data_IF_435686585489
#
_entry.id   IF_435686585489
#
_cell.length_a   1.000
_cell.length_b   1.000
_cell.length_c   1.000
_cell.angle_alpha   90.00
_cell.angle_beta   90.00
_cell.angle_gamma   90.00
#
_symmetry.space_group_name_H-M   'P 1'
#
loop_
_entity.id
_entity.type
_entity.pdbx_description
1 polymer ?
#
# COMPACT_ATOMS: atom_id res chain seq x y z
N UNK A 1 -10.28 -0.23 25.60
CA UNK A 1 -10.50 1.68 25.04
C UNK A 1 -11.50 1.32 23.88
N UNK A 2 -12.07 2.70 23.91
CA UNK A 2 -13.05 2.59 22.32
C UNK A 2 -12.68 3.32 21.63
N UNK A 3 -12.49 3.23 20.51
CA UNK A 3 -11.35 3.95 18.94
C UNK A 3 -12.17 4.16 17.90
N UNK A 4 -11.90 5.11 17.02
CA UNK A 4 -12.58 5.27 16.05
C UNK A 4 -11.58 5.38 15.19
N UNK A 5 -11.64 4.35 14.20
CA UNK A 5 -10.88 4.46 12.75
C UNK A 5 -11.59 5.95 12.00
N UNK A 6 -10.72 6.71 10.87
CA UNK A 6 -11.21 7.54 10.49
C UNK A 6 -10.54 8.38 9.14
N UNK A 7 -11.60 7.01 7.83
CA UNK A 7 -10.77 7.10 6.69
C UNK A 7 -11.72 7.90 5.87
N UNK A 8 -11.01 8.58 4.76
CA UNK A 8 -12.02 9.01 3.27
C UNK A 8 -13.13 8.34 2.47
N UNK A 9 -12.45 7.14 2.50
CA UNK A 9 -13.69 6.05 1.59
C UNK A 9 -12.61 4.79 2.08
N UNK A 10 -13.72 3.75 1.87
CA UNK A 10 -13.26 2.21 1.77
C UNK A 10 -13.62 1.52 0.91
N UNK A 11 -12.80 1.84 -0.02
CA UNK A 11 -12.18 1.52 -1.53
C UNK A 11 -11.75 0.12 -0.91
N UNK A 12 -11.59 -0.50 -2.39
CA UNK A 12 -10.20 -1.92 -2.58
C UNK A 12 -9.20 -0.93 -2.32
N UNK A 13 -8.32 -0.75 -1.39
CA UNK A 13 -6.79 -0.46 -1.72
C UNK A 13 -5.74 -0.41 -0.33
N UNK A 14 -4.57 -0.63 -0.61
CA UNK A 14 -3.61 -0.47 0.22
C UNK A 14 -4.00 -0.16 1.73
N UNK A 15 -4.21 1.65 1.77
CA UNK A 15 -4.72 1.96 3.41
C UNK A 15 -6.09 1.38 3.67
N UNK A 16 -7.01 1.03 2.83
CA UNK A 16 -7.84 0.40 3.53
C UNK A 16 -8.14 -0.56 4.12
N UNK A 17 -7.55 -1.44 3.40
CA UNK A 17 -7.30 -2.67 4.16
C UNK A 17 -6.48 -2.73 5.47
N UNK A 18 -5.49 -1.83 5.27
CA UNK A 18 -4.32 -1.61 7.02
C UNK A 18 -5.37 -1.32 7.83
N UNK A 19 -6.39 0.50 7.51
CA UNK A 19 -7.22 0.43 8.38
C UNK A 19 -8.23 -0.40 8.49
N UNK A 20 -9.06 -1.54 7.99
CA UNK A 20 -9.79 -2.74 8.28
C UNK A 20 -8.82 -3.60 9.13
N UNK A 21 -7.80 -3.90 8.78
CA UNK A 21 -7.05 -4.82 9.59
C UNK A 21 -6.57 -4.42 10.87
N UNK A 22 -6.42 -3.13 11.18
CA UNK A 22 -6.11 -2.52 12.28
C UNK A 22 -7.17 -2.21 13.13
N UNK A 23 -8.27 -1.73 12.52
CA UNK A 23 -9.97 -1.94 13.43
C UNK A 23 -10.60 -3.45 13.71
N UNK A 24 -9.89 -4.78 13.10
CA UNK A 24 -10.36 -5.80 13.37
C UNK A 24 -9.24 -6.69 14.41
N UNK A 25 -8.15 -6.23 14.36
CA UNK A 25 -6.82 -6.27 15.57
C UNK A 25 -7.12 -6.03 16.87
N UNK A 26 -8.21 -4.51 16.91
CA UNK A 26 -8.74 -3.90 18.21
C UNK A 26 -9.65 -4.56 18.54
N UNK A 27 -10.88 -5.35 18.10
CA UNK A 27 -11.50 -5.98 18.74
C UNK A 27 -11.06 -7.17 18.44
N UNK A 28 -10.46 -8.11 18.06
CA UNK A 28 -9.92 -9.33 18.62
C UNK A 28 -9.13 -9.22 19.70
N UNK A 29 -8.40 -8.09 20.44
CA UNK A 29 -8.06 -7.72 21.45
C UNK A 29 -9.18 -7.16 22.25
N UNK A 30 -10.32 -7.40 22.44
CA UNK A 30 -11.57 -6.79 23.14
C UNK A 30 -11.63 -5.50 23.58
N UNK A 31 -10.83 -4.13 22.53
CA UNK A 31 -11.48 -3.41 22.77
C UNK A 31 -12.81 -2.84 21.42
N UNK A 32 -13.57 -1.97 21.43
CA UNK A 32 -14.69 -1.18 20.72
C UNK A 32 -13.86 -0.72 19.72
N UNK A 33 -14.30 -0.44 18.69
CA UNK A 33 -13.62 -0.43 17.74
C UNK A 33 -14.88 0.06 16.61
N UNK A 34 -14.94 1.56 16.18
CA UNK A 34 -15.84 1.93 15.34
C UNK A 34 -14.93 2.24 13.99
N UNK A 35 -15.47 1.84 12.99
CA UNK A 35 -14.49 2.50 11.44
C UNK A 35 -15.92 3.28 10.63
N UNK A 36 -15.41 4.88 10.56
CA UNK A 36 -15.92 5.93 10.12
C UNK A 36 -15.66 6.24 8.94
N UNK A 37 -16.38 6.13 7.88
CA UNK A 37 -16.04 6.16 6.52
C UNK A 37 -16.96 7.81 5.86
N UNK A 38 -16.53 8.07 4.65
CA UNK A 38 -17.51 8.37 3.22
C UNK A 38 -17.89 7.59 3.02
N UNK A 39 -18.80 7.53 1.76
CA UNK A 39 -19.07 7.09 0.49
C UNK A 39 -18.30 6.12 -0.08
N UNK A 40 -18.35 4.95 -0.44
CA UNK A 40 -17.45 4.15 -0.81
C UNK A 40 -18.06 3.99 -2.22
N UNK A 41 -18.05 4.75 -3.43
CA UNK A 41 -18.16 4.63 -4.64
C UNK A 41 -16.49 4.89 -5.49
N UNK A 42 -17.04 4.40 -5.92
CA UNK A 42 -15.86 4.00 -7.03
C UNK A 42 -15.47 2.60 -7.77
N UNK A 43 -15.22 2.57 -9.02
CA UNK A 43 -14.50 1.10 -9.99
C UNK A 43 -13.71 0.37 -9.34
N UNK A 44 -13.50 0.72 -8.38
CA UNK A 44 -12.27 -0.29 -7.49
C UNK A 44 -13.64 -1.34 -6.55
N UNK A 45 -14.51 -1.00 -6.53
CA UNK A 45 -15.66 -1.31 -5.62
C UNK A 45 -15.13 -0.94 -3.91
N UNK A 46 -16.44 -1.81 -3.09
CA UNK A 46 -16.31 -1.29 -1.73
C UNK A 46 -15.78 -2.55 -1.11
N UNK A 47 -14.45 -2.55 -0.10
CA UNK A 47 -14.07 -3.00 0.35
C UNK A 47 -14.90 -4.00 1.51
N UNK A 48 -15.97 -2.90 2.39
CA UNK A 48 -16.88 -3.43 3.23
C UNK A 48 -17.67 -4.29 2.72
N UNK A 49 -18.03 -3.83 1.26
CA UNK A 49 -19.23 -5.21 0.61
C UNK A 49 -18.27 -6.25 0.70
N UNK A 50 -16.95 -6.41 0.41
CA UNK A 50 -16.14 -7.90 0.10
C UNK A 50 -15.94 -8.96 1.62
N UNK A 51 -15.86 -7.59 2.57
CA UNK A 51 -15.40 -8.02 3.98
C UNK A 51 -16.64 -8.08 4.96
N UNK A 52 -17.43 -9.74 4.92
CA UNK A 52 -19.08 -9.52 5.54
C UNK A 52 -18.28 -10.46 7.14
N UNK A 53 -18.90 -9.35 8.10
CA UNK A 53 -19.17 -9.23 8.99
C UNK A 53 -17.44 -8.94 9.68
N UNK A 54 -17.27 -7.77 9.48
CA UNK A 54 -16.37 -7.16 10.36
C UNK A 54 -15.80 -7.52 11.45
N UNK A 55 -16.99 -7.59 12.72
CA UNK A 55 -16.37 -7.88 13.74
C UNK A 55 -16.66 -6.74 15.00
N UNK A 56 -16.79 -5.33 14.33
CA UNK A 56 -16.58 -4.02 14.75
C UNK A 56 -17.90 -2.72 13.90
N UNK A 57 -18.07 -2.39 14.21
CA UNK A 57 -19.46 -1.38 13.72
C UNK A 57 -18.66 -0.20 12.85
N UNK A 58 -19.76 -0.47 11.73
CA UNK A 58 -18.93 0.53 10.36
C UNK A 58 -20.22 1.72 10.06
N UNK A 59 -19.82 3.14 10.24
CA UNK A 59 -20.95 4.20 9.68
C UNK A 59 -20.12 4.88 8.92
N UNK A 60 -20.68 5.03 7.91
CA UNK A 60 -20.89 6.25 6.91
C UNK A 60 -21.57 7.27 6.78
N UNK A 61 -20.44 8.37 6.54
CA UNK A 61 -21.38 9.57 6.47
C UNK A 61 -20.90 10.13 5.29
N UNK A 62 -22.33 10.78 4.36
CA UNK A 62 -21.76 11.71 3.18
C UNK A 62 -21.16 13.02 2.89
N UNK A 63 -20.62 13.45 4.23
CA UNK A 63 -19.85 14.98 4.71
C UNK A 63 -18.76 14.00 4.31
N UNK A 64 -17.94 13.21 4.66
CA UNK A 64 -16.72 13.03 4.09
C UNK A 64 -16.22 12.55 2.57
N UNK A 65 -16.59 13.52 1.78
CA UNK A 65 -16.26 13.62 0.57
C UNK A 65 -14.85 13.31 0.44
N UNK A 66 -14.31 12.94 -1.52
CA UNK A 66 -12.71 13.08 -1.68
C UNK A 66 -12.06 14.38 -2.00
N UNK A 67 -13.70 15.15 -2.66
CA UNK A 67 -13.14 16.20 -3.30
C UNK A 67 -12.96 17.43 -2.07
N UNK A 68 -12.32 18.72 -2.23
CA UNK A 68 -11.44 19.20 -1.19
C UNK A 68 -12.91 20.54 -1.51
N UNK A 69 -13.62 20.81 -0.64
CA UNK A 69 -14.84 21.37 -0.41
C UNK A 69 -14.99 22.43 0.77
N UNK A 70 -14.34 23.62 1.13
CA UNK A 70 -13.96 24.08 2.42
C UNK A 70 -15.54 24.30 3.07
N UNK A 71 -16.44 24.32 2.52
CA UNK A 71 -17.95 24.72 3.18
C UNK A 71 -17.98 23.36 4.24
N UNK A 72 -18.05 22.08 2.90
CA UNK A 72 -18.18 20.99 3.21
C UNK A 72 -17.30 20.04 4.68
N UNK A 73 -16.45 20.58 4.02
CA UNK A 73 -15.19 20.17 5.42
C UNK A 73 -14.89 20.72 6.62
N UNK A 74 -15.46 22.09 6.32
CA UNK A 74 -16.16 22.88 8.00
C UNK A 74 -16.98 22.29 8.17
N UNK A 75 -17.94 21.73 7.34
CA UNK A 75 -19.35 21.40 8.46
C UNK A 75 -18.78 19.86 9.10
N UNK A 76 -18.45 19.00 8.05
CA UNK A 76 -17.17 17.38 8.29
C UNK A 76 -16.63 17.61 9.77
N UNK A 77 -16.18 18.81 10.01
CA UNK A 77 -15.11 18.81 11.10
C UNK A 77 -16.03 19.10 12.08
N UNK A 78 -16.85 20.04 12.26
CA UNK A 78 -17.84 20.22 13.60
C UNK A 78 -18.99 19.05 13.90
N UNK A 79 -19.30 18.63 12.79
CA UNK A 79 -20.12 17.11 12.67
C UNK A 79 -19.22 15.89 13.56
N UNK A 80 -18.02 16.03 13.40
CA UNK A 80 -17.38 14.71 13.62
C UNK A 80 -16.97 15.18 15.12
N UNK A 81 -16.35 16.68 15.16
CA UNK A 81 -16.33 16.94 16.52
C UNK A 81 -17.42 16.82 17.83
N UNK A 82 -18.57 17.08 17.44
CA UNK A 82 -20.03 17.02 18.20
C UNK A 82 -19.81 15.29 18.45
N UNK A 83 -19.62 14.31 17.33
CA UNK A 83 -20.26 12.93 17.22
C UNK A 83 -19.16 12.23 18.54
N UNK A 84 -17.79 12.65 17.98
CA UNK A 84 -16.41 12.18 18.76
C UNK A 84 -16.96 12.15 20.45
N UNK A 85 -16.68 13.80 20.51
CA UNK A 85 -17.26 14.35 22.22
C UNK A 85 -18.50 13.41 22.66
N UNK A 86 -19.70 13.35 21.74
CA UNK A 86 -20.83 12.28 22.44
C UNK A 86 -20.77 10.93 22.67
N UNK A 87 -19.90 10.65 22.10
CA UNK A 87 -19.68 9.00 21.67
C UNK A 87 -18.58 8.84 23.01
N UNK A 88 -17.48 9.80 23.20
CA UNK A 88 -16.66 9.84 24.65
C UNK A 88 -15.66 8.71 24.18
N UNK A 89 -15.04 8.65 22.59
CA UNK A 89 -14.28 7.89 21.81
C UNK A 89 -12.43 8.23 23.11
N UNK A 90 -11.52 7.01 23.29
CA UNK A 90 -10.14 7.07 23.92
C UNK A 90 -9.25 7.70 22.89
N UNK A 91 -9.68 7.33 21.46
CA UNK A 91 -8.62 7.48 20.47
C UNK A 91 -9.53 8.03 19.14
N UNK A 92 -8.80 8.83 18.82
CA UNK A 92 -9.00 8.90 17.03
C UNK A 92 -8.05 8.40 16.33
N UNK A 93 -8.06 7.60 15.70
CA UNK A 93 -7.13 6.98 14.45
C UNK A 93 -7.02 7.55 13.40
N UNK A 94 -6.87 8.50 12.62
CA UNK A 94 -7.14 9.28 11.37
C UNK A 94 -6.09 8.21 10.09
N UNK A 95 -6.77 8.14 8.89
CA UNK A 95 -6.14 7.83 7.70
C UNK A 95 -6.05 8.49 6.75
N UNK A 96 -5.36 8.71 5.13
CA UNK A 96 -5.57 9.40 4.33
C UNK A 96 -5.20 10.65 4.63
N UNK A 97 -4.94 11.32 3.52
CA UNK A 97 -4.74 12.81 3.48
C UNK A 97 -5.48 13.70 4.40
N UNK A 98 -7.08 13.74 3.37
CA UNK A 98 -8.11 14.71 4.19
C UNK A 98 -8.60 13.95 5.28
N UNK A 99 -9.05 12.71 5.00
CA UNK A 99 -9.56 12.72 6.67
C UNK A 99 -8.01 12.56 8.05
N UNK A 100 -7.43 12.34 7.61
CA UNK A 100 -6.06 12.90 8.41
C UNK A 100 -6.56 14.40 8.95
N UNK A 101 -6.48 15.57 8.09
CA UNK A 101 -6.66 16.90 8.27
C UNK A 101 -8.17 17.32 8.88
N UNK A 102 -8.98 16.51 8.71
CA UNK A 102 -10.50 16.92 9.52
C UNK A 102 -10.38 16.38 10.61
N UNK A 103 -10.04 15.20 10.66
CA UNK A 103 -10.16 14.16 11.86
C UNK A 103 -9.47 14.61 13.08
N UNK A 104 -7.96 15.08 12.55
CA UNK A 104 -7.10 15.52 13.85
C UNK A 104 -7.35 16.81 14.36
N UNK A 105 -8.26 17.77 13.20
CA UNK A 105 -8.39 19.23 13.85
C UNK A 105 -9.79 18.83 14.68
N UNK A 106 -10.50 18.07 14.55
CA UNK A 106 -11.81 17.54 15.20
C UNK A 106 -11.78 16.81 16.21
N UNK A 107 -10.88 15.83 16.49
CA UNK A 107 -10.45 15.21 17.77
C UNK A 107 -10.19 16.44 18.73
N UNK A 108 -9.06 17.22 18.24
CA UNK A 108 -8.75 18.41 19.54
C UNK A 108 -10.02 18.73 19.77
N UNK A 109 -10.65 19.14 18.89
CA UNK A 109 -12.19 19.96 19.41
C UNK A 109 -12.90 19.59 20.35
N UNK A 110 -12.82 18.02 20.04
CA UNK A 110 -13.76 17.34 20.70
C UNK A 110 -13.17 17.27 22.56
N UNK A 111 -11.94 17.24 22.38
CA UNK A 111 -11.28 16.96 24.01
C UNK A 111 -10.74 15.07 23.34
N UNK A 112 -10.91 14.91 22.68
CA UNK A 112 -10.42 13.10 22.42
C UNK A 112 -8.91 13.06 23.06
N UNK A 113 -8.95 12.06 24.16
CA UNK A 113 -7.67 12.33 24.66
C UNK A 113 -6.38 11.60 23.96
N UNK A 114 -6.35 10.76 22.93
CA UNK A 114 -5.25 10.26 21.91
C UNK A 114 -5.81 10.60 20.68
N UNK A 115 -5.61 11.04 19.68
CA UNK A 115 -5.09 11.98 18.39
C UNK A 115 -4.13 11.55 17.54
N UNK A 116 -3.96 10.39 16.44
CA UNK A 116 -3.14 9.74 16.18
C UNK A 116 -3.18 9.66 14.41
N UNK A 117 -2.37 9.45 13.84
CA UNK A 117 -2.46 9.55 12.45
C UNK A 117 -1.77 8.63 11.80
N UNK A 118 -1.87 7.72 10.52
CA UNK A 118 -1.29 6.88 9.88
C UNK A 118 -1.29 7.55 8.57
N UNK A 119 0.01 7.45 8.24
CA UNK A 119 0.50 8.20 6.66
C UNK A 119 1.05 6.86 6.15
N UNK A 120 -0.03 6.43 4.68
CA UNK A 120 0.20 5.42 4.11
C UNK A 120 1.03 6.19 2.40
N UNK A 121 0.86 6.81 2.36
CA UNK A 121 1.53 7.51 1.79
C UNK A 121 1.42 9.33 1.29
N UNK A 122 2.25 9.77 0.87
CA UNK A 122 2.32 11.35 1.13
C UNK A 122 1.79 11.73 -0.14
N UNK A 123 0.81 12.84 -0.10
CA UNK A 123 0.09 13.84 -0.60
C UNK A 123 1.11 14.23 -1.60
N UNK A 124 2.47 15.03 -0.97
CA UNK A 124 3.29 15.80 -1.73
C UNK A 124 4.38 14.94 -1.87
N UNK A 125 5.78 15.14 -3.04
CA UNK A 125 6.70 14.81 -3.82
C UNK A 125 6.84 15.05 -4.72
N UNK A 126 8.24 14.68 -5.25
CA UNK A 126 9.08 15.43 -6.59
C UNK A 126 8.36 15.27 -8.15
N UNK A 127 7.18 14.75 -7.93
CA UNK A 127 6.41 14.83 -9.20
C UNK A 127 5.02 15.59 -8.99
N UNK A 128 4.91 16.42 -8.39
CA UNK A 128 3.29 17.36 -8.23
C UNK A 128 4.04 18.63 -8.03
N UNK A 129 3.37 19.69 -8.34
CA UNK A 129 3.46 20.75 -8.84
C UNK A 129 3.88 21.89 -7.72
N UNK A 130 5.02 22.60 -7.77
CA UNK A 130 5.35 23.36 -6.66
C UNK A 130 4.48 23.86 -5.37
N UNK A 131 3.34 24.26 -6.34
CA UNK A 131 1.96 25.27 -5.35
C UNK A 131 1.38 24.23 -4.48
N UNK A 132 1.43 23.18 -5.34
CA UNK A 132 0.20 21.78 -4.92
C UNK A 132 1.23 20.86 -3.40
N UNK A 133 2.36 21.07 -3.65
CA UNK A 133 3.37 20.38 -2.38
C UNK A 133 3.55 21.41 -1.60
N UNK A 134 3.37 22.94 -1.39
CA UNK A 134 3.34 23.78 -0.88
C UNK A 134 1.95 23.80 0.66
N UNK A 135 0.69 23.50 -0.82
CA UNK A 135 -0.54 23.70 0.24
C UNK A 135 -0.67 22.50 0.61
N UNK A 136 -0.42 20.76 0.45
CA UNK A 136 -0.02 20.44 0.78
C UNK A 136 0.85 19.93 2.05
N UNK A 137 1.85 20.45 2.50
CA UNK A 137 2.70 20.25 3.38
C UNK A 137 2.27 21.13 4.86
N UNK A 138 1.80 22.99 4.55
CA UNK A 138 1.53 23.36 5.02
C UNK A 138 0.17 22.93 5.81
N UNK A 139 -1.10 22.31 5.01
CA UNK A 139 -1.85 21.17 5.78
C UNK A 139 -1.62 20.23 6.75
N UNK A 140 -0.71 19.56 6.25
CA UNK A 140 0.00 18.64 7.20
C UNK A 140 0.78 19.13 8.15
N UNK A 141 1.27 20.19 8.41
CA UNK A 141 2.30 21.09 9.41
C UNK A 141 1.80 21.65 10.53
N UNK A 142 -0.03 21.87 10.10
CA UNK A 142 -0.83 22.47 10.93
C UNK A 142 -1.60 21.48 11.65
N UNK A 143 -1.67 20.45 10.72
CA UNK A 143 -2.50 19.02 11.31
C UNK A 143 -1.30 18.56 12.49
N UNK A 144 -0.13 17.94 11.95
CA UNK A 144 0.89 17.56 12.77
C UNK A 144 0.80 18.25 14.85
N UNK A 145 0.85 19.36 14.10
CA UNK A 145 0.13 20.31 15.76
C UNK A 145 -0.70 19.84 16.54
N UNK A 146 -1.72 19.08 16.06
CA UNK A 146 -2.80 18.59 16.40
C UNK A 146 -2.97 16.83 16.59
N UNK A 147 -1.68 16.40 16.34
CA UNK A 147 -1.52 14.98 16.84
C UNK A 147 -0.93 14.38 17.87
N UNK A 148 -1.45 13.36 18.73
CA UNK A 148 -0.18 13.08 19.34
C UNK A 148 0.81 12.35 19.10
N UNK A 149 0.59 11.34 18.25
CA UNK A 149 1.16 10.24 18.22
C UNK A 149 0.65 10.01 15.84
N UNK A 150 2.92 10.20 14.83
CA UNK A 150 1.66 10.15 14.05
C UNK A 150 2.45 8.48 13.39
N UNK A 151 1.70 7.69 12.52
CA UNK A 151 2.27 6.00 12.36
C UNK A 151 2.70 6.39 11.17
N UNK A 152 3.97 5.99 10.82
CA UNK A 152 4.16 5.79 9.11
C UNK A 152 4.53 4.29 8.49
N UNK A 153 4.33 4.03 7.55
CA UNK A 153 4.03 2.21 7.01
C UNK A 153 5.77 1.78 6.56
N UNK A 154 6.37 3.49 6.82
CA UNK A 154 8.05 3.04 6.14
C UNK A 154 8.44 4.37 7.07
N UNK A 155 9.61 4.00 7.04
CA UNK A 155 10.76 5.21 7.56
C UNK A 155 10.78 6.23 6.64
N UNK A 156 11.21 5.65 4.92
CA UNK A 156 11.53 6.65 4.18
C UNK A 156 10.77 7.93 4.08
N UNK A 157 9.10 7.74 4.36
CA UNK A 157 8.11 8.81 4.60
C UNK A 157 8.38 9.12 5.89
N UNK A 158 8.43 9.35 7.51
CA UNK A 158 9.30 10.01 8.28
C UNK A 158 10.12 11.01 7.94
N UNK A 159 11.20 10.33 7.12
CA UNK A 159 12.63 10.97 6.70
C UNK A 159 12.02 12.29 5.64
N UNK A 160 11.09 12.00 5.00
CA UNK A 160 9.96 12.91 3.54
C UNK A 160 9.48 14.27 4.87
N UNK A 161 8.59 13.33 5.85
CA UNK A 161 7.96 14.40 6.35
C UNK A 161 8.67 15.41 7.27
N UNK A 162 9.96 15.10 7.73
CA UNK A 162 10.77 15.46 8.79
C UNK A 162 11.32 17.01 7.99
N UNK A 163 12.04 15.98 6.96
CA UNK A 163 12.58 17.37 5.65
C UNK A 163 11.83 18.20 5.87
N UNK A 164 10.95 18.13 4.83
CA UNK A 164 9.31 18.67 5.08
C UNK A 164 8.90 19.59 6.46
N UNK A 165 9.42 19.99 7.50
CA UNK A 165 9.45 20.03 8.96
C UNK A 165 7.74 20.08 9.08
N UNK A 166 7.13 18.73 8.40
CA UNK A 166 5.77 18.15 9.51
C UNK A 166 6.22 17.04 10.41
N UNK A 167 5.62 18.03 12.09
CA UNK A 167 5.92 17.24 12.91
C UNK A 167 7.04 17.40 13.62
N UNK A 168 7.30 16.09 14.34
CA UNK A 168 8.53 16.23 15.40
C UNK A 168 9.10 15.03 15.54
N UNK A 169 10.47 14.58 15.94
CA UNK A 169 11.32 13.30 15.41
C UNK A 169 10.05 12.24 16.60
N UNK A 170 9.83 12.72 17.99
CA UNK A 170 8.92 12.65 18.96
C UNK A 170 8.10 11.84 18.68
N UNK A 171 7.11 12.48 17.43
CA UNK A 171 6.04 11.96 17.63
C UNK A 171 5.42 10.83 16.55
N UNK A 172 6.80 10.57 15.94
CA UNK A 172 6.59 9.60 15.01
C UNK A 172 7.14 7.96 15.51
N UNK A 173 6.28 7.05 14.63
CA UNK A 173 6.28 5.70 14.72
C UNK A 173 6.13 5.09 13.67
N UNK A 174 7.10 4.42 13.04
CA UNK A 174 7.09 3.26 11.93
C UNK A 174 6.10 1.92 12.61
N UNK A 175 4.94 1.94 11.73
CA UNK A 175 4.37 0.97 12.00
C UNK A 175 3.95 0.17 10.72
N UNK A 176 4.54 -0.58 10.23
CA UNK A 176 5.02 -1.06 8.88
C UNK A 176 3.44 -2.08 8.59
N UNK A 177 3.13 -1.72 7.01
CA UNK A 177 1.26 -1.98 6.97
C UNK A 177 1.43 -3.18 6.86
N UNK A 178 0.51 -3.84 7.67
CA UNK A 178 0.17 -5.40 7.88
C UNK A 178 -0.16 -5.84 6.73
N UNK A 179 -0.51 -7.50 6.76
CA UNK A 179 -0.89 -8.18 5.68
C UNK A 179 -1.66 -9.61 5.78
N UNK A 180 -2.41 -10.21 5.75
CA UNK A 180 -3.16 -11.86 5.64
C UNK A 180 -2.09 -12.06 4.75
N UNK A 181 -0.90 -12.36 5.39
CA UNK A 181 -0.01 -13.50 4.55
C UNK A 181 -0.02 -14.76 4.22
N UNK A 182 -0.73 -15.44 4.34
CA UNK A 182 -1.14 -16.81 4.78
C UNK A 182 -1.75 -17.83 3.39
N UNK A 183 -2.71 -16.97 2.17
CA UNK A 183 -2.87 -17.15 1.11
C UNK A 183 -1.92 -17.16 0.17
N UNK A 184 -0.39 -16.03 0.73
CA UNK A 184 0.19 -15.96 -0.71
C UNK A 184 1.71 -16.89 -0.06
N UNK A 185 1.91 -17.24 1.24
CA UNK A 185 2.54 -18.22 1.87
C UNK A 185 2.16 -20.02 1.34
N UNK A 186 0.93 -20.42 1.40
CA UNK A 186 0.55 -21.09 0.76
C UNK A 186 0.28 -21.24 -0.44
N UNK A 187 0.41 -20.25 -1.29
CA UNK A 187 -0.18 -20.56 -3.09
C UNK A 187 0.73 -21.25 -3.45
N UNK A 188 0.13 -22.16 -4.15
CA UNK A 188 1.20 -22.97 -5.41
C UNK A 188 0.78 -22.68 -6.99
N UNK A 189 1.75 -22.85 -7.83
CA UNK A 189 1.25 -22.67 -9.56
C UNK A 189 -0.28 -23.47 -9.53
N UNK A 190 -1.19 -22.92 -10.38
CA UNK A 190 -2.30 -23.46 -10.89
C UNK A 190 -1.93 -24.06 -12.14
N UNK A 191 -1.77 -25.19 -13.08
CA UNK A 191 -1.43 -25.28 -14.07
C UNK A 191 -3.05 -25.00 -15.11
N UNK A 192 -3.78 -25.20 -14.47
CA UNK A 192 -5.40 -24.89 -15.41
C UNK A 192 -5.26 -23.31 -15.62
N UNK A 193 -5.30 -22.25 -14.57
CA UNK A 193 -4.66 -21.23 -15.02
C UNK A 193 -3.58 -20.35 -15.70
N UNK A 194 -2.33 -21.30 -15.63
CA UNK A 194 -1.54 -21.26 -16.59
C UNK A 194 -2.12 -21.41 -17.92
N UNK A 195 -2.53 -22.59 -18.08
CA UNK A 195 -3.06 -23.01 -19.62
C UNK A 195 -4.12 -21.87 -20.03
N UNK A 196 -5.09 -21.69 -19.31
CA UNK A 196 -6.25 -20.47 -19.33
C UNK A 196 -5.63 -18.90 -19.94
N UNK A 197 -4.58 -18.78 -19.29
CA UNK A 197 -3.83 -17.57 -19.58
C UNK A 197 -2.92 -17.71 -20.63
N UNK A 198 -2.83 -18.72 -21.55
CA UNK A 198 -2.05 -19.17 -22.62
C UNK A 198 -0.62 -19.11 -22.40
N UNK A 199 0.29 -19.22 -20.91
CA UNK A 199 1.52 -19.20 -20.33
C UNK A 199 2.07 -20.84 -21.31
N UNK A 200 2.34 -20.92 -22.18
CA UNK A 200 3.63 -22.58 -21.86
C UNK A 200 4.40 -22.97 -20.92
N UNK A 201 3.70 -24.17 -20.67
CA UNK A 201 4.55 -25.11 -19.25
C UNK A 201 6.05 -24.72 -18.99
N UNK A 202 7.10 -24.18 -20.24
CA UNK A 202 8.56 -24.35 -20.18
C UNK A 202 8.82 -22.90 -20.17
N UNK A 203 7.54 -22.12 -20.24
CA UNK A 203 8.14 -20.42 -20.23
C UNK A 203 8.54 -19.91 -18.92
N UNK A 204 9.71 -19.42 -18.78
CA UNK A 204 9.77 -18.04 -17.56
C UNK A 204 8.67 -16.86 -17.85
N UNK A 205 8.17 -16.91 -15.99
CA UNK A 205 7.31 -15.61 -16.01
C UNK A 205 7.92 -14.67 -15.32
N UNK A 206 7.77 -13.21 -15.92
CA UNK A 206 7.72 -11.65 -15.34
C UNK A 206 7.04 -11.52 -15.11
N UNK A 207 6.07 -11.33 -13.82
CA UNK A 207 5.02 -10.53 -13.12
C UNK A 207 4.98 -9.03 -13.02
N UNK A 208 3.85 -8.32 -12.80
CA UNK A 208 3.34 -7.05 -12.44
C UNK A 208 2.64 -6.82 -12.28
N UNK A 209 2.53 -5.93 -11.23
CA UNK A 209 0.84 -5.56 -10.44
C UNK A 209 0.72 -4.39 -10.16
N UNK A 210 0.10 -3.59 -10.73
CA UNK A 210 -0.37 -2.58 -11.14
C UNK A 210 -1.66 -1.65 -11.54
N UNK A 211 -2.03 -1.27 -10.78
CA UNK A 211 -3.38 -0.40 -11.87
C UNK A 211 -2.54 0.03 -12.98
N UNK A 212 -2.82 -0.07 -14.62
CA UNK A 212 -2.39 0.53 -15.60
C UNK A 212 -2.89 2.46 -15.52
N UNK A 213 -2.12 3.20 -14.93
CA UNK A 213 -2.05 4.22 -14.75
C UNK A 213 -0.97 4.64 -14.85
N UNK A 214 -0.51 6.03 -15.22
CA UNK A 214 0.79 6.94 -15.34
C UNK A 214 1.48 6.32 -13.98
N UNK A 215 2.86 6.51 -14.16
CA UNK A 215 3.65 6.74 -12.71
C UNK A 215 3.52 4.72 -12.39
N UNK A 216 3.27 4.29 -12.82
CA UNK A 216 2.83 2.55 -12.23
C UNK A 216 4.11 2.11 -12.43
N UNK A 217 4.74 2.28 -13.55
CA UNK A 217 6.44 2.13 -14.22
C UNK A 217 6.17 1.24 -15.31
N UNK A 218 4.68 1.80 -15.78
CA UNK A 218 4.91 0.39 -17.09
C UNK A 218 5.66 1.13 -18.36
N UNK A 219 5.79 2.89 -17.77
CA UNK A 219 6.72 2.83 -18.81
C UNK A 219 7.71 2.73 -19.47
N UNK A 220 8.21 2.54 -18.24
CA UNK A 220 9.85 1.86 -17.96
C UNK A 220 9.72 -0.09 -18.05
N UNK A 221 8.91 -0.54 -17.70
CA UNK A 221 8.46 -1.84 -17.88
C UNK A 221 8.91 -2.44 -19.16
N UNK A 222 7.78 -1.77 -20.22
CA UNK A 222 7.96 -2.37 -21.38
C UNK A 222 9.07 -2.15 -22.13
N UNK A 223 9.48 -1.27 -22.03
CA UNK A 223 11.10 -1.37 -22.45
C UNK A 223 12.36 -2.33 -22.21
N UNK A 224 12.28 -2.58 -21.07
CA UNK A 224 12.99 -3.69 -20.01
C UNK A 224 12.54 -4.93 -20.35
N UNK A 225 11.17 -5.09 -20.64
CA UNK A 225 10.55 -6.37 -21.12
C UNK A 225 11.07 -7.07 -22.60
N UNK A 226 11.20 -5.74 -23.60
CA UNK A 226 12.00 -5.81 -24.55
C UNK A 226 13.61 -6.37 -24.90
N UNK A 227 14.52 -6.06 -23.78
CA UNK A 227 15.27 -6.26 -23.70
C UNK A 227 15.48 -7.41 -22.77
N UNK A 228 14.84 -7.90 -22.17
CA UNK A 228 14.76 -9.16 -21.26
C UNK A 228 14.05 -10.22 -22.58
N UNK A 229 13.22 -10.20 -23.13
CA UNK A 229 12.56 -11.17 -24.35
C UNK A 229 13.94 -11.26 -25.56
N UNK A 230 14.71 -10.41 -25.52
CA UNK A 230 15.78 -10.95 -26.49
C UNK A 230 17.06 -11.90 -25.94
N UNK A 231 17.14 -11.52 -24.76
CA UNK A 231 18.01 -12.26 -24.24
C UNK A 231 17.22 -13.99 -23.68
N UNK A 232 16.24 -13.79 -23.59
CA UNK A 232 14.79 -15.07 -22.88
C UNK A 232 14.34 -15.06 -23.91
N UNK A 233 14.52 -16.00 -24.88
CA UNK A 233 13.73 -16.21 -25.83
C UNK A 233 12.29 -17.08 -25.54
N UNK A 234 11.85 -17.80 -24.41
CA UNK A 234 10.51 -18.93 -23.52
C UNK A 234 10.30 -17.58 -22.38
N UNK A 235 10.68 -16.31 -22.31
CA UNK A 235 10.07 -15.50 -21.30
C UNK A 235 8.48 -14.75 -22.00
N UNK A 236 7.68 -15.00 -20.74
CA UNK A 236 6.22 -14.42 -20.78
C UNK A 236 6.35 -13.33 -20.12
N UNK A 237 5.39 -12.02 -19.88
CA UNK A 237 5.22 -11.09 -19.21
C UNK A 237 3.92 -11.14 -18.94
N UNK A 238 3.22 -11.50 -17.54
CA UNK A 238 2.09 -11.53 -17.07
C UNK A 238 1.67 -10.20 -16.29
N UNK A 239 0.89 -8.97 -16.74
CA UNK A 239 0.41 -8.00 -16.59
C UNK A 239 -0.98 -8.47 -15.27
N UNK A 240 -0.99 -7.62 -13.98
CA UNK A 240 -2.36 -8.08 -13.20
C UNK A 240 -2.64 -6.46 -13.23
N UNK A 241 -3.40 -6.59 -13.60
CA UNK A 241 -4.29 -5.05 -13.44
C UNK A 241 -5.01 -4.62 -14.88
N UNK A 242 -5.67 -3.56 -14.19
CA UNK A 242 -6.19 -2.61 -15.48
C UNK A 242 -6.41 -1.40 -15.78
N UNK A 243 -6.75 -0.61 -16.54
CA UNK A 243 -6.82 0.96 -15.96
C UNK A 243 -6.81 1.76 -17.23
N UNK A 244 -6.88 2.65 -17.29
CA UNK A 244 -7.44 3.47 -18.94
C UNK A 244 -5.96 3.88 -19.77
N UNK A 245 -4.71 3.54 -19.13
CA UNK A 245 -3.50 3.41 -19.65
C UNK A 245 -3.60 2.42 -20.70
N UNK A 246 -4.76 1.67 -20.59
CA UNK A 246 -4.40 0.11 -20.99
C UNK A 246 -4.25 0.14 -22.50
N UNK A 247 -4.78 0.48 -23.84
CA UNK A 247 -4.83 1.00 -24.81
C UNK A 247 -3.39 1.28 -25.33
N UNK A 248 -3.24 2.02 -24.48
CA UNK A 248 -1.49 3.23 -24.83
C UNK A 248 -0.46 2.25 -24.42
N UNK A 249 -0.33 1.23 -23.40
CA UNK A 249 0.16 0.18 -23.12
C UNK A 249 0.16 -1.59 -23.96
N UNK A 250 -1.32 -1.72 -24.24
CA UNK A 250 -0.89 -2.60 -25.59
C UNK A 250 0.02 -2.14 -26.46
N UNK A 251 -0.34 -0.75 -27.58
CA UNK A 251 0.57 -0.10 -28.27
C UNK A 251 1.31 -0.58 -28.32
N UNK A 252 2.16 0.41 -27.28
CA UNK A 252 3.91 0.02 -26.67
C UNK A 252 4.56 -1.12 -26.66
N UNK A 253 3.39 -2.29 -27.04
CA UNK A 253 4.16 -3.33 -26.66
C UNK A 253 4.23 -4.10 -28.06
N UNK A 254 3.35 -3.40 -29.08
CA UNK A 254 3.46 -3.40 -30.75
C UNK A 254 4.13 -3.02 -30.75
N UNK A 255 4.52 -1.49 -30.67
CA UNK A 255 5.90 -0.74 -31.49
C UNK A 255 7.40 -1.35 -31.17
N UNK A 256 7.48 -2.35 -29.62
CA UNK A 256 8.47 -2.80 -28.98
C UNK A 256 8.67 -4.12 -29.64
N UNK A 257 7.59 -4.98 -30.45
CA UNK A 257 7.40 -5.85 -31.25
C UNK A 257 7.49 -7.17 -29.87
N UNK A 258 6.93 -6.97 -29.32
CA UNK A 258 6.95 -7.99 -27.57
C UNK A 258 5.41 -8.45 -27.91
N UNK A 259 4.41 -8.03 -28.10
CA UNK A 259 2.98 -7.72 -28.06
C UNK A 259 2.32 -9.72 -27.88
N UNK A 260 3.21 -10.34 -28.23
CA UNK A 260 2.91 -11.96 -28.29
C UNK A 260 3.61 -12.06 -27.10
N UNK A 261 4.29 -12.04 -26.73
CA UNK A 261 5.31 -12.23 -25.28
C UNK A 261 4.01 -12.00 -23.89
N UNK A 262 3.50 -10.67 -23.79
CA UNK A 262 3.17 -9.90 -23.12
C UNK A 262 1.31 -10.49 -23.07
N UNK A 263 0.98 -10.62 -21.58
CA UNK A 263 -0.54 -11.30 -21.30
C UNK A 263 -1.25 -10.22 -20.37
N UNK A 264 -1.91 -9.23 -20.80
CA UNK A 264 -3.12 -8.61 -20.02
C UNK A 264 -3.97 -9.64 -19.61
N UNK A 265 -3.56 -9.70 -17.99
CA UNK A 265 -4.90 -10.45 -17.26
C UNK A 265 -6.13 -9.91 -16.70
N UNK A 266 -6.05 -8.28 -17.00
CA UNK A 266 -7.39 -6.91 -16.50
C UNK A 266 -7.07 -7.02 -14.68
N UNK A 267 -8.30 -6.89 -14.69
CA UNK A 267 -8.15 -6.48 -13.59
C UNK A 267 -8.46 -7.85 -12.36
N UNK A 268 -7.31 -8.47 -11.54
CA UNK A 268 -7.62 -9.46 -10.70
C UNK A 268 -8.29 -9.04 -9.55
N UNK A 269 -8.84 -9.69 -9.17
CA UNK A 269 -9.73 -9.98 -7.66
C UNK A 269 -8.63 -10.02 -6.22
N UNK A 270 -8.25 -9.19 -5.50
CA UNK A 270 -7.76 -9.06 -4.61
C UNK A 270 -7.12 -10.97 -3.85
N UNK A 271 -8.30 -11.33 -4.00
CA UNK A 271 -8.76 -12.78 -3.19
C UNK A 271 -8.21 -14.06 -4.11
N UNK A 272 -7.66 -13.52 -5.71
CA UNK A 272 -6.79 -14.74 -6.52
C UNK A 272 -5.57 -14.35 -6.59
N UNK A 273 -5.23 -12.90 -6.28
CA UNK A 273 -4.09 -12.41 -6.90
C UNK A 273 -2.83 -13.38 -6.68
N UNK A 274 -2.85 -13.76 -5.19
CA UNK A 274 -1.89 -14.89 -4.90
C UNK A 274 -1.90 -16.07 -6.06
N UNK A 275 -2.91 -16.41 -6.68
CA UNK A 275 -2.61 -17.53 -7.79
C UNK A 275 -2.38 -16.91 -9.09
N UNK A 276 -2.34 -15.68 -9.17
CA UNK A 276 -1.42 -15.24 -10.41
C UNK A 276 0.08 -15.12 -9.93
N UNK A 277 0.55 -14.33 -8.96
CA UNK A 277 1.75 -14.29 -8.13
C UNK A 277 2.65 -15.57 -8.18
N UNK A 278 1.72 -16.78 -8.04
CA UNK A 278 2.82 -17.99 -7.61
C UNK A 278 2.92 -18.78 -9.04
N UNK A 279 2.28 -18.00 -10.38
CA UNK A 279 3.10 -18.44 -11.82
C UNK A 279 3.87 -17.23 -12.21
N UNK A 280 4.60 -16.76 -11.37
CA UNK A 280 5.73 -16.17 -11.91
C UNK A 280 6.94 -16.55 -11.11
N UNK A 281 7.76 -16.29 -11.93
CA UNK A 281 9.70 -16.46 -11.59
C UNK A 281 9.89 -15.29 -11.09
N UNK A 282 9.76 -13.99 -11.19
CA UNK A 282 10.08 -12.59 -10.28
C UNK A 282 8.84 -11.91 -10.79
N UNK A 283 9.01 -11.17 -9.94
CA UNK A 283 8.05 -9.34 -10.19
C UNK A 283 9.02 -8.33 -10.00
N UNK A 284 8.60 -7.96 -10.87
CA UNK A 284 9.27 -6.12 -11.35
C UNK A 284 8.20 -5.12 -10.77
N UNK A 285 8.70 -4.34 -9.88
CA UNK A 285 8.34 -3.30 -9.44
C UNK A 285 8.81 -1.71 -9.88
N UNK A 286 8.28 -1.09 -10.49
CA UNK A 286 8.68 -0.18 -11.27
C UNK A 286 8.07 1.58 -10.71
N UNK A 287 7.46 1.20 -9.69
CA UNK A 287 6.19 2.22 -9.42
C UNK A 287 7.04 3.62 -8.84
N UNK A 288 6.51 4.87 -9.28
CA UNK A 288 7.78 5.91 -8.81
C UNK A 288 7.12 6.42 -7.79
N UNK A 289 6.16 5.75 -7.27
CA UNK A 289 5.46 6.74 -6.02
C UNK A 289 4.64 5.18 -5.42
N UNK A 290 5.17 5.51 -3.99
CA UNK A 290 4.43 4.33 -2.86
C UNK A 290 4.55 4.80 -1.71
N UNK A 291 3.73 4.26 -0.95
CA UNK A 291 4.13 4.18 0.50
C UNK A 291 5.17 2.93 0.93
N UNK A 292 4.21 2.04 1.34
CA UNK A 292 4.86 0.76 1.65
C UNK A 292 4.65 -0.27 0.21
N UNK A 293 4.90 -0.65 -0.97
CA UNK A 293 5.22 -1.29 -2.02
C UNK A 293 4.48 -2.80 -1.46
N UNK A 294 2.89 -3.26 -0.97
CA UNK A 294 2.22 -4.11 -0.87
C UNK A 294 2.80 -5.21 -2.16
N UNK A 295 2.99 -5.23 -3.39
CA UNK A 295 2.88 -5.94 -4.08
C UNK A 295 4.40 -6.85 -3.75
N UNK A 296 5.45 -6.07 -3.55
CA UNK A 296 6.90 -6.88 -3.20
C UNK A 296 6.73 -7.61 -2.04
N UNK A 297 5.48 -7.25 -1.32
CA UNK A 297 5.86 -8.19 0.22
C UNK A 297 4.78 -9.49 -0.32
N UNK A 298 3.96 -9.38 -1.03
CA UNK A 298 2.87 -10.17 -1.75
C UNK A 298 3.69 -11.05 -2.26
N UNK A 299 4.83 -10.35 -3.55
CA UNK A 299 5.76 -11.37 -4.43
C UNK A 299 6.40 -12.37 -3.23
N UNK A 300 7.25 -11.87 -2.24
CA UNK A 300 7.95 -11.77 -1.31
C UNK A 300 7.39 -13.04 -0.70
N UNK A 301 6.42 -12.76 -0.24
CA UNK A 301 5.41 -14.30 0.63
C UNK A 301 5.65 -15.41 -0.12
N UNK A 302 5.69 -15.67 -1.63
CA UNK A 302 5.26 -16.88 -2.62
C UNK A 302 6.71 -16.70 -2.64
N UNK A 303 7.91 -16.39 -2.20
CA UNK A 303 9.30 -16.47 -2.76
C UNK A 303 9.92 -16.49 -3.85
N UNK A 304 8.60 -15.22 -4.21
CA UNK A 304 9.46 -14.17 -5.65
C UNK A 304 10.12 -13.72 -5.65
N UNK A 305 10.96 -13.27 -6.34
CA UNK A 305 12.24 -11.99 -5.58
C UNK A 305 11.72 -10.95 -6.41
N UNK A 306 12.25 -9.81 -5.97
CA UNK A 306 11.53 -8.43 -6.52
C UNK A 306 12.68 -7.62 -7.18
N UNK A 307 12.46 -7.32 -8.54
CA UNK A 307 13.24 -6.00 -9.18
C UNK A 307 12.32 -4.92 -9.19
N UNK A 308 12.96 -3.51 -8.37
CA UNK A 308 12.57 -2.79 -7.84
C UNK A 308 13.19 -1.74 -8.10
N UNK A 309 12.14 -0.37 -8.41
CA UNK A 309 13.11 1.02 -7.92
C UNK A 309 13.24 1.64 -6.71
N UNK A 310 14.95 2.01 -5.78
CA UNK A 310 14.98 2.26 -4.70
C UNK A 310 13.98 3.34 -3.88
N UNK A 311 12.90 3.82 -3.93
CA UNK A 311 11.72 4.76 -3.82
C UNK A 311 10.87 4.38 -2.34
N UNK A 312 10.86 5.17 -1.91
CA UNK A 312 9.78 5.45 -0.68
C UNK A 312 10.19 3.95 0.13
N UNK A 313 9.25 3.60 0.57
CA UNK A 313 9.19 2.28 1.49
C UNK A 313 10.00 1.37 0.54
N UNK A 314 10.48 1.09 0.01
CA UNK A 314 10.87 -0.45 -1.29
C UNK A 314 11.82 -1.03 -0.96
N UNK A 315 13.45 0.14 -0.46
CA UNK A 315 13.95 -0.69 0.11
C UNK A 315 13.55 -1.16 1.70
N UNK A 316 13.09 -1.02 2.08
CA UNK A 316 12.41 -1.26 3.74
C UNK A 316 11.48 -2.91 3.44
N UNK A 317 11.70 -3.19 1.73
CA UNK A 317 10.88 -4.35 1.54
C UNK A 317 11.63 -5.37 1.34
N UNK A 318 12.41 -4.70 -0.35
CA UNK A 318 13.24 -5.80 -1.30
C UNK A 318 14.56 -5.27 -1.01
N UNK A 319 15.07 -6.16 0.00
CA UNK A 319 16.93 -5.86 0.69
C UNK A 319 17.82 -6.44 -0.93
N UNK A 320 18.52 -5.32 -1.09
CA UNK A 320 19.24 -5.59 -2.44
C UNK A 320 20.62 -6.58 -2.35
N UNK A 321 20.40 -7.72 -3.59
CA UNK A 321 21.24 -8.55 -3.53
C UNK A 321 20.74 -10.02 -2.16
N UNK A 322 19.50 -9.85 -1.63
CA UNK A 322 18.90 -10.77 -0.89
C UNK A 322 17.61 -11.02 -0.90
N UNK A 323 16.62 -10.73 -1.17
CA UNK A 323 15.25 -10.73 -1.52
C UNK A 323 14.75 -10.28 -2.91
N UNK A 324 16.17 -9.80 -4.04
CA UNK A 324 15.96 -9.19 -5.06
C UNK A 324 17.01 -8.12 -5.71
N UNK A 325 16.55 -7.44 -6.51
CA UNK A 325 17.72 -5.97 -7.09
C UNK A 325 17.09 -5.01 -7.14
N UNK A 326 17.39 -3.54 -6.65
CA UNK A 326 17.55 -1.96 -6.36
C UNK A 326 17.81 -1.78 -7.57
N UNK A 327 16.92 -0.78 -8.78
CA UNK A 327 17.96 -0.59 -9.76
C UNK A 327 17.42 0.92 -9.65
N UNK A 328 18.53 1.89 -10.17
CA UNK A 328 18.01 3.11 -10.24
C UNK A 328 16.64 3.24 -11.63
N UNK A 329 15.80 4.34 -10.77
CA UNK A 329 14.84 5.05 -12.06
C UNK A 329 15.16 5.42 -13.03
N UNK A 330 14.51 4.63 -14.35
CA UNK A 330 14.95 4.72 -15.64
C UNK A 330 16.04 3.75 -15.90
N UNK A 331 17.12 3.69 -15.76
CA UNK A 331 18.08 2.24 -15.69
C UNK A 331 17.45 1.36 -16.52
N UNK A 332 16.99 1.37 -17.51
CA UNK A 332 16.39 0.05 -18.03
C UNK A 332 17.54 -1.47 -18.16
N UNK A 333 18.98 -0.87 -18.54
CA UNK A 333 19.50 -1.66 -18.81
C UNK A 333 19.72 -2.40 -17.59
N UNK A 334 20.02 -1.77 -16.55
CA UNK A 334 20.17 -2.48 -15.32
C UNK A 334 19.20 -3.29 -14.71
N UNK A 335 17.78 -3.08 -14.61
CA UNK A 335 16.81 -3.73 -14.89
C UNK A 335 16.59 -4.98 -15.58
N UNK A 336 16.91 -4.68 -16.75
CA UNK A 336 16.89 -5.77 -17.57
C UNK A 336 18.19 -7.26 -17.59
N UNK A 337 18.77 -6.54 -16.44
CA UNK A 337 20.36 -7.27 -15.94
C UNK A 337 19.71 -8.22 -15.13
N UNK A 338 19.65 -7.37 -14.49
CA UNK A 338 18.66 -7.97 -12.77
C UNK A 338 17.73 -9.06 -12.76
N UNK A 339 16.63 -8.80 -13.98
CA UNK A 339 15.71 -9.75 -14.29
C UNK A 339 16.48 -11.00 -15.21
N UNK A 340 17.00 -11.30 -15.96
CA UNK A 340 17.79 -11.88 -17.06
C UNK A 340 18.75 -13.01 -16.03
N UNK A 341 19.10 -12.14 -14.84
CA UNK A 341 20.02 -13.15 -13.93
C UNK A 341 19.29 -14.13 -12.84
N UNK A 342 18.15 -12.96 -12.42
CA UNK A 342 17.13 -14.14 -11.76
C UNK A 342 16.48 -15.02 -12.62
N UNK A 343 15.94 -15.15 -14.16
CA UNK A 343 15.78 -16.19 -14.64
C UNK A 343 16.64 -17.00 -15.16
N UNK A 344 17.86 -16.99 -15.49
CA UNK A 344 19.11 -17.91 -15.76
C UNK A 344 19.55 -18.41 -14.60
N UNK A 345 19.76 -17.90 -13.53
CA UNK A 345 20.28 -18.73 -12.43
C UNK A 345 18.83 -19.40 -11.51
N UNK A 346 18.37 -20.49 -11.40
CA UNK A 346 17.42 -20.79 -10.89
C UNK A 346 17.47 -21.28 -9.34
N UNK A 347 18.94 -21.27 -8.71
CA UNK A 347 19.25 -21.44 -7.09
C UNK A 347 19.47 -19.87 -6.69
N UNK A 348 19.67 -19.19 -7.39
CA UNK A 348 20.36 -17.61 -6.73
C UNK A 348 18.59 -16.89 -6.31
N UNK A 349 17.77 -17.28 -7.52
CA UNK A 349 16.76 -17.03 -7.64
C UNK A 349 15.48 -17.98 -6.66
N UNK A 350 15.89 -19.02 -6.00
CA UNK A 350 15.64 -19.91 -4.81
C UNK A 350 15.71 -18.98 -3.39
N UNK A 351 16.80 -18.94 -3.51
CA UNK A 351 18.08 -17.98 -2.13
C UNK A 351 17.49 -17.00 -1.90
N UNK A 352 17.51 -15.83 -3.30
CA UNK A 352 16.49 -14.60 -3.36
C UNK A 352 15.29 -14.90 -2.49
N UNK A 353 14.24 -15.66 -3.09
CA UNK A 353 12.69 -15.93 -2.63
C UNK A 353 12.66 -16.19 -1.32
N UNK A 354 13.34 -17.38 -0.83
CA UNK A 354 13.32 -18.14 0.75
C UNK A 354 13.93 -16.82 1.76
N UNK A 355 14.83 -16.18 1.59
CA UNK A 355 15.24 -14.53 2.19
C UNK A 355 14.34 -13.82 2.49
N UNK A 356 13.60 -13.86 1.05
CA UNK A 356 11.99 -13.14 1.03
C UNK A 356 11.24 -13.06 1.84
N UNK A 357 10.80 -14.23 1.93
CA UNK A 357 9.84 -14.91 2.21
C UNK A 357 9.43 -15.25 3.45
N UNK A 358 10.92 -15.55 4.76
CA UNK A 358 11.48 -15.22 5.71
C UNK A 358 11.19 -13.77 6.15
N UNK A 359 11.73 -12.65 5.74
CA UNK A 359 11.53 -11.47 6.12
C UNK A 359 10.23 -11.24 5.86
N UNK A 360 9.87 -10.96 4.96
CA UNK A 360 8.36 -10.78 5.20
C UNK A 360 6.97 -11.30 6.07
N UNK A 361 7.59 -12.61 6.30
CA UNK A 361 6.84 -13.66 7.22
C UNK A 361 6.78 -12.67 9.05
N UNK A 362 7.93 -12.36 8.50
CA UNK A 362 8.82 -11.90 10.27
C UNK A 362 8.11 -10.82 10.78
N UNK A 363 8.05 -9.67 9.60
CA UNK A 363 7.96 -7.95 9.46
C UNK A 363 6.57 -7.55 9.21
N UNK A 364 5.94 -8.54 8.28
CA UNK A 364 4.37 -7.83 7.80
C UNK A 364 3.20 -8.41 8.43
N UNK A 365 3.17 -9.55 9.10
CA UNK A 365 1.73 -10.22 9.71
C UNK A 365 0.82 -9.39 9.96
N UNK A 366 -0.22 -8.95 9.53
CA UNK A 366 -1.44 -8.37 10.44
C UNK A 366 -1.22 -7.78 12.18
N UNK A 367 -1.20 -9.01 12.16
CA UNK A 367 -1.41 -9.06 13.98
C UNK A 367 -0.42 -8.43 14.30
N UNK A 368 1.22 -8.47 14.14
CA UNK A 368 2.03 -7.82 14.70
C UNK A 368 2.09 -6.24 14.13
N UNK A 369 1.32 -5.46 13.34
CA UNK A 369 0.86 -4.14 13.34
C UNK A 369 -0.42 -3.66 14.30
N UNK A 370 -1.21 -4.61 14.25
CA UNK A 370 -2.35 -4.10 14.91
C UNK A 370 -1.91 -4.39 16.82
N UNK A 371 -0.96 -5.04 17.06
CA UNK A 371 -0.76 -5.92 18.30
C UNK A 371 0.74 -4.32 18.96
N UNK A 372 1.04 -3.95 17.83
CA UNK A 372 2.24 -2.71 17.87
C UNK A 372 1.02 -1.14 18.17
N UNK A 373 0.19 -0.88 17.24
CA UNK A 373 -0.31 0.02 17.41
C UNK A 373 -1.37 -0.17 18.79
N UNK A 374 -1.70 -0.95 19.01
CA UNK A 374 -2.75 -1.67 20.52
C UNK A 374 -1.27 -1.09 21.83
N UNK A 375 -0.39 -1.51 21.76
CA UNK A 375 0.56 -1.20 22.76
C UNK A 375 1.06 0.77 23.02
N UNK A 376 0.69 0.79 21.75
CA UNK A 376 1.17 1.79 21.49
C UNK A 376 0.23 3.16 22.41
N UNK A 377 -1.17 2.71 21.54
CA UNK A 377 -2.32 3.67 22.08
C UNK A 377 -2.23 3.63 23.82
N UNK A 378 -1.87 2.49 24.34
CA UNK A 378 -2.06 1.78 25.82
C UNK A 378 -1.20 3.00 26.62
N UNK A 379 0.35 2.82 25.83
CA UNK A 379 1.53 3.76 26.15
C UNK A 379 1.09 5.23 26.17
N UNK A 380 0.44 5.58 25.13
CA UNK A 380 0.62 7.07 25.34
C UNK A 380 -0.75 7.48 26.22
N UNK A 381 -2.01 6.88 26.29
CA UNK A 381 -2.92 7.36 27.24
C UNK A 381 -2.62 7.19 29.03
N UNK A 382 -1.69 5.95 29.04
CA UNK A 382 -0.93 6.11 30.66
C UNK A 382 -0.13 7.22 30.95
N UNK A 383 0.49 7.22 29.80
CA UNK A 383 1.51 8.27 30.01
C UNK A 383 0.72 9.94 30.29
N UNK A 384 -0.66 10.45 29.81
CA UNK A 384 -1.14 10.96 29.58
C UNK A 384 -1.79 11.37 30.87
N UNK A 385 -2.30 10.09 31.18
CA UNK A 385 -3.24 10.17 32.59
C UNK A 385 -2.51 10.42 33.89
N UNK A 386 -0.78 10.50 33.64
CA UNK A 386 -0.01 10.63 34.94
C UNK A 386 0.56 11.96 34.66
N UNK A 387 0.19 13.04 33.88
CA UNK A 387 0.13 14.40 33.67
C UNK A 387 -0.91 14.87 34.31
#
# INVERSE_FOLDING_TARGET
>A
MKVCHFITRMIVGGAQENTFLSARGLVEAGHECLLLSGPSEGREGSLLQRMKNPGFAVMESPLFVREISPWTDLRAIYWLADFLKKERFDVIHTHSSKAGIVGRIAGRMAGVPLVVHTIHGLAFGPYDSFLKNQLYIRAERFAANRCDRIYSVAQAMVDQCLAAKIGRPEQFKVVYSGMELERFLDAQPDAALRSELGIPENCRVVGAVARLFPRKGYEDFFPVAAQVARACPDVRFLIMGDGPSRAAYEKMTEELGIRDRVIFAGLVSPDRIAEYIALTDVVAHFSLKEGLPRVAVQALAEAKPVVAYPLDGTPEVVLDGKSGFLVPPGNHEAAAQALIRILEHPDERRGLGEYGRSLVRDKFPWKKMSDTLIADYEACLAAKRKK
#
